data_IF_623813905682
#
_entry.id   IF_623813905682
#
_cell.length_a   1.000
_cell.length_b   1.000
_cell.length_c   1.000
_cell.angle_alpha   90.00
_cell.angle_beta   90.00
_cell.angle_gamma   90.00
#
_symmetry.space_group_name_H-M   'P 1'
#
loop_
_entity.id
_entity.type
_entity.pdbx_description
1 polymer ?
#
# COMPACT_ATOMS: atom_id res chain seq x y z
N UNK A 1 -6.67 -31.41 -38.43
CA UNK A 1 -7.09 -29.51 -38.02
C UNK A 1 -7.67 -30.04 -36.87
N UNK A 2 -7.71 -30.24 -35.86
CA UNK A 2 -8.25 -30.13 -34.35
C UNK A 2 -8.54 -28.90 -34.16
N UNK A 3 -9.97 -28.47 -33.65
CA UNK A 3 -10.36 -26.99 -33.36
C UNK A 3 -9.54 -26.73 -32.18
N UNK A 4 -8.98 -25.48 -31.93
CA UNK A 4 -8.42 -24.75 -30.58
C UNK A 4 -9.03 -25.67 -29.95
N UNK A 5 -8.77 -25.69 -28.47
CA UNK A 5 -9.12 -26.15 -27.39
C UNK A 5 -9.96 -25.02 -26.93
N UNK A 6 -11.56 -24.80 -26.66
CA UNK A 6 -12.35 -23.77 -25.92
C UNK A 6 -11.81 -23.73 -24.79
N UNK A 7 -11.14 -22.22 -24.61
CA UNK A 7 -11.01 -21.80 -23.15
C UNK A 7 -11.95 -22.63 -22.01
N UNK A 8 -11.27 -23.31 -21.46
CA UNK A 8 -12.30 -23.65 -19.92
C UNK A 8 -12.79 -22.38 -19.89
N UNK A 9 -14.13 -22.15 -19.12
CA UNK A 9 -14.81 -21.31 -18.88
C UNK A 9 -14.10 -21.14 -17.29
N UNK A 10 -13.98 -20.06 -17.30
CA UNK A 10 -13.31 -19.82 -15.45
C UNK A 10 -14.89 -19.82 -14.64
N UNK A 11 -14.27 -20.69 -13.53
CA UNK A 11 -15.68 -21.10 -12.83
C UNK A 11 -15.73 -20.43 -11.09
N UNK A 12 -14.42 -19.47 -10.99
CA UNK A 12 -13.76 -19.05 -9.88
C UNK A 12 -13.13 -18.04 -9.94
N UNK A 13 -13.03 -17.22 -8.63
CA UNK A 13 -12.07 -16.36 -8.87
C UNK A 13 -10.65 -15.92 -7.48
N UNK A 14 -10.04 -15.45 -8.00
CA UNK A 14 -9.22 -15.88 -6.38
C UNK A 14 -8.35 -14.78 -7.14
N UNK A 15 -8.51 -14.02 -5.19
CA UNK A 15 -8.02 -13.46 -4.47
C UNK A 15 -6.87 -12.92 -3.95
N UNK A 16 -5.99 -12.05 -3.71
CA UNK A 16 -4.65 -11.39 -3.61
C UNK A 16 -5.41 -10.27 -2.63
N UNK A 17 -4.64 -9.61 -1.55
CA UNK A 17 -4.84 -8.43 -1.01
C UNK A 17 -3.38 -8.32 -0.02
N UNK A 18 -3.17 -6.99 0.34
CA UNK A 18 -1.51 -6.06 1.45
C UNK A 18 -0.71 -7.17 0.86
N UNK A 19 -0.02 -7.30 -0.04
CA UNK A 19 1.10 -7.99 -0.49
C UNK A 19 2.55 -7.19 -0.06
N UNK A 20 2.33 -6.06 -0.11
CA UNK A 20 3.33 -4.91 0.13
C UNK A 20 4.65 -5.23 0.01
N UNK A 21 4.96 -5.28 -1.41
CA UNK A 21 5.98 -5.56 -2.12
C UNK A 21 6.92 -7.04 -0.62
N UNK A 22 6.22 -7.80 -0.73
CA UNK A 22 6.74 -9.04 0.33
C UNK A 22 7.31 -10.07 -0.68
N UNK A 23 8.05 -9.64 -1.60
CA UNK A 23 8.83 -10.11 -2.57
C UNK A 23 9.45 -11.73 -2.34
N UNK A 24 10.28 -11.58 -0.84
CA UNK A 24 10.61 -12.79 -0.29
C UNK A 24 9.41 -14.41 -0.27
N UNK A 25 7.92 -14.38 -0.60
CA UNK A 25 7.34 -14.49 -0.65
C UNK A 25 6.45 -14.86 -1.79
N UNK A 26 6.94 -13.78 -3.17
CA UNK A 26 6.33 -13.91 -4.30
C UNK A 26 6.29 -15.10 -4.81
N UNK A 27 7.64 -16.59 -4.39
CA UNK A 27 6.97 -17.63 -5.74
C UNK A 27 6.33 -18.24 -5.21
N UNK A 28 5.97 -18.40 -4.41
CA UNK A 28 5.00 -19.66 -3.76
C UNK A 28 3.59 -19.19 -4.28
N UNK A 29 3.30 -17.84 -3.71
CA UNK A 29 2.30 -16.72 -4.39
C UNK A 29 2.13 -17.09 -5.48
N UNK A 30 3.07 -16.64 -6.62
CA UNK A 30 2.66 -16.73 -7.88
C UNK A 30 2.44 -17.76 -8.39
N UNK A 31 3.29 -19.18 -8.49
CA UNK A 31 2.81 -20.64 -8.74
C UNK A 31 1.81 -20.91 -8.91
N UNK A 32 1.35 -20.18 -7.39
CA UNK A 32 -0.43 -20.63 -7.05
C UNK A 32 -1.26 -19.98 -7.63
N UNK A 33 -0.77 -18.53 -7.68
CA UNK A 33 -1.66 -17.73 -9.03
C UNK A 33 -1.65 -18.27 -10.00
N UNK A 34 -0.66 -18.76 -10.67
CA UNK A 34 -0.21 -19.32 -12.36
C UNK A 34 -1.03 -20.34 -12.21
N UNK A 35 -1.12 -21.32 -11.41
CA UNK A 35 -2.01 -22.53 -11.05
C UNK A 35 -3.42 -22.58 -11.71
N UNK A 36 -3.84 -21.23 -10.59
CA UNK A 36 -5.52 -21.25 -10.47
C UNK A 36 -5.87 -20.55 -12.23
N UNK A 37 -5.35 -19.81 -12.76
CA UNK A 37 -5.54 -18.67 -13.70
C UNK A 37 -5.70 -19.05 -15.25
N UNK A 38 -5.79 -20.49 -15.55
CA UNK A 38 -7.00 -21.35 -16.71
C UNK A 38 -7.90 -21.18 -15.91
N UNK A 39 -8.61 -21.46 -14.82
CA UNK A 39 -9.75 -21.81 -14.26
C UNK A 39 -10.68 -20.72 -13.33
N UNK A 40 -10.02 -19.60 -13.07
CA UNK A 40 -10.21 -18.71 -12.41
C UNK A 40 -9.71 -17.30 -12.42
N UNK A 41 -10.70 -16.47 -12.68
CA UNK A 41 -10.60 -14.73 -12.56
C UNK A 41 -9.64 -14.53 -11.20
N UNK A 42 -8.45 -13.57 -11.52
CA UNK A 42 -7.43 -13.54 -10.54
C UNK A 42 -7.67 -12.10 -10.27
N UNK A 43 -7.49 -11.56 -9.23
CA UNK A 43 -7.76 -10.41 -8.28
C UNK A 43 -7.18 -10.06 -7.18
N UNK A 44 -6.79 -8.71 -7.29
CA UNK A 44 -6.28 -8.37 -6.20
C UNK A 44 -7.00 -7.43 -5.18
N UNK A 45 -7.22 -7.23 -4.00
CA UNK A 45 -7.91 -6.24 -2.81
C UNK A 45 -7.27 -4.57 -2.66
N UNK A 46 -5.79 -4.62 -3.27
CA UNK A 46 -4.99 -3.39 -2.82
C UNK A 46 -3.88 -3.72 -1.57
N UNK A 47 -3.25 -2.76 -1.63
CA UNK A 47 -1.86 -2.61 -1.05
C UNK A 47 -0.69 -3.29 -1.62
N UNK A 48 -0.63 -3.37 -2.43
CA UNK A 48 0.20 -4.43 -3.67
C UNK A 48 2.17 -3.85 -3.30
N UNK A 49 2.05 -2.80 -3.35
CA UNK A 49 3.16 -1.62 -3.03
C UNK A 49 3.22 -1.54 -1.82
N UNK A 50 4.78 -0.75 -1.29
CA UNK A 50 5.26 -0.04 0.03
C UNK A 50 5.54 -0.99 1.05
N UNK A 51 6.71 -1.84 1.07
CA UNK A 51 7.30 -2.57 2.37
C UNK A 51 8.31 -2.63 1.95
N UNK A 52 8.52 -4.37 2.41
CA UNK A 52 10.74 -4.07 2.79
C UNK A 52 11.25 -4.50 1.15
N UNK A 53 10.93 -4.25 0.08
CA UNK A 53 11.52 -4.35 -1.00
C UNK A 53 11.32 -3.24 -2.03
N UNK A 54 10.25 -2.37 -1.54
CA UNK A 54 9.67 -1.47 -2.31
C UNK A 54 11.12 -0.21 -2.73
N UNK A 55 11.62 0.07 -1.41
CA UNK A 55 12.59 1.37 -1.95
C UNK A 55 13.46 0.55 -2.95
N UNK A 56 14.00 -0.29 -2.99
CA UNK A 56 14.69 -1.15 -4.01
C UNK A 56 13.87 -1.78 -5.40
N UNK A 57 12.95 -1.79 -5.45
CA UNK A 57 12.52 -2.08 -6.22
C UNK A 57 11.77 -0.87 -7.28
N UNK A 58 11.56 0.35 -6.65
CA UNK A 58 10.72 1.57 -7.08
C UNK A 58 9.16 0.72 -7.82
N UNK A 59 8.79 -0.41 -7.25
CA UNK A 59 7.23 -0.99 -7.91
C UNK A 59 7.40 -1.74 -8.92
N UNK A 60 9.00 -1.49 -9.76
CA UNK A 60 8.71 -2.14 -11.06
C UNK A 60 8.67 -3.74 -10.99
N UNK A 61 9.08 -4.24 -10.14
CA UNK A 61 8.50 -5.69 -9.82
C UNK A 61 7.30 -6.36 -9.31
N UNK A 62 7.02 -5.56 -9.14
CA UNK A 62 5.41 -5.50 -8.26
C UNK A 62 4.25 -5.35 -9.54
N UNK A 63 4.53 -4.09 -10.51
CA UNK A 63 4.11 -3.65 -12.10
C UNK A 63 4.27 -4.27 -12.45
N UNK A 64 4.94 -5.06 -12.83
CA UNK A 64 5.71 -6.54 -13.85
C UNK A 64 4.45 -7.89 -13.38
N UNK A 65 4.46 -8.04 -11.85
CA UNK A 65 3.88 -9.32 -11.52
C UNK A 65 2.38 -8.72 -11.69
N UNK A 66 1.97 -7.48 -11.45
CA UNK A 66 0.30 -7.69 -11.25
C UNK A 66 -0.43 -7.18 -13.02
N UNK A 67 0.71 -6.97 -13.76
CA UNK A 67 0.28 -6.58 -15.12
C UNK A 67 0.35 -8.49 -15.85
N UNK A 68 1.40 -9.25 -15.61
CA UNK A 68 1.61 -10.77 -16.22
C UNK A 68 0.40 -11.58 -15.68
N UNK A 69 0.41 -11.36 -14.24
CA UNK A 69 -0.64 -12.10 -13.97
C UNK A 69 -2.14 -11.93 -13.24
N UNK A 70 -2.43 -10.85 -13.11
CA UNK A 70 -3.52 -10.20 -12.62
C UNK A 70 -4.86 -9.74 -13.69
N UNK A 71 -5.91 -10.01 -13.54
CA UNK A 71 -7.24 -9.42 -14.56
C UNK A 71 -7.74 -8.19 -14.35
N UNK A 72 -7.84 -7.97 -13.01
CA UNK A 72 -8.64 -6.91 -12.77
C UNK A 72 -7.97 -6.34 -10.70
N UNK A 73 -7.71 -5.19 -10.81
CA UNK A 73 -7.18 -5.12 -9.63
C UNK A 73 -8.01 -3.68 -8.86
N UNK A 74 -8.31 -3.38 -7.55
CA UNK A 74 -8.60 -2.58 -6.73
C UNK A 74 -7.35 -1.54 -6.41
N UNK A 75 -7.24 -0.22 -6.19
CA UNK A 75 -6.23 0.62 -5.42
C UNK A 75 -6.40 0.10 -4.25
N UNK A 76 -4.70 0.07 -3.70
CA UNK A 76 -4.42 0.64 -2.53
C UNK A 76 -4.43 2.06 -2.14
N UNK A 77 -4.01 2.26 -0.81
CA UNK A 77 -3.41 3.58 -0.05
C UNK A 77 -2.13 3.68 -0.62
N UNK A 78 -1.43 2.25 -0.62
CA UNK A 78 0.31 2.27 -0.22
C UNK A 78 0.31 1.82 -2.20
N UNK A 79 1.44 3.18 -2.98
CA UNK A 79 1.56 3.02 -3.71
C UNK A 79 0.89 3.75 -4.80
N UNK A 80 0.03 4.53 -4.79
CA UNK A 80 -0.76 5.41 -5.46
C UNK A 80 -0.55 5.95 -6.79
N UNK A 81 0.55 6.33 -7.17
CA UNK A 81 1.38 6.52 -8.51
C UNK A 81 0.93 5.34 -9.58
N UNK A 82 1.13 4.28 -8.98
CA UNK A 82 1.06 3.09 -10.00
C UNK A 82 -0.19 2.36 -10.43
N UNK A 83 -1.27 2.72 -9.16
CA UNK A 83 -2.76 2.80 -9.93
C UNK A 83 -3.08 4.12 -10.89
N UNK A 84 -2.68 5.15 -10.60
CA UNK A 84 -2.92 6.36 -11.63
C UNK A 84 -2.55 6.43 -12.64
N UNK A 85 -0.87 5.92 -12.77
CA UNK A 85 -0.48 5.85 -14.02
C UNK A 85 -0.26 4.16 -14.69
N UNK A 86 0.66 3.47 -14.40
CA UNK A 86 1.20 2.11 -15.69
C UNK A 86 -0.28 1.12 -15.39
N UNK A 87 -0.71 1.10 -14.01
CA UNK A 87 -2.07 -0.04 -13.69
C UNK A 87 -3.11 0.69 -13.77
N UNK A 88 -3.69 1.94 -14.54
CA UNK A 88 -4.64 2.27 -14.49
C UNK A 88 -5.66 1.76 -15.54
N UNK A 89 -5.03 0.93 -16.25
CA UNK A 89 -6.39 0.17 -17.16
C UNK A 89 -6.56 -1.55 -16.35
N UNK A 90 -5.78 -1.77 -15.82
CA UNK A 90 -6.24 -2.49 -14.94
C UNK A 90 -6.97 -2.44 -13.78
N UNK A 91 -7.38 -1.63 -13.32
CA UNK A 91 -7.53 -0.99 -11.95
C UNK A 91 -9.01 -0.30 -11.99
N UNK A 92 -9.79 -1.42 -11.11
CA UNK A 92 -11.18 -0.88 -11.17
C UNK A 92 -11.29 0.26 -9.71
N UNK A 93 -12.10 1.49 -9.81
CA UNK A 93 -12.66 1.63 -8.42
C UNK A 93 -14.16 2.82 -8.74
N UNK A 94 -14.75 2.40 -8.38
CA UNK A 94 -16.20 3.10 -8.34
C UNK A 94 -16.44 4.57 -7.25
N UNK A 95 -15.57 4.41 -6.36
CA UNK A 95 -16.01 5.57 -5.93
C UNK A 95 -14.95 6.65 -5.48
N UNK A 96 -13.91 6.59 -5.94
CA UNK A 96 -12.95 7.45 -6.18
C UNK A 96 -13.45 8.14 -7.28
N UNK A 97 -13.58 10.14 -7.51
CA UNK A 97 -13.85 10.67 -8.18
C UNK A 97 -13.28 12.10 -8.56
N UNK A 98 -12.96 12.22 -9.94
CA UNK A 98 -12.81 13.76 -10.13
C UNK A 98 -13.99 14.73 -9.54
N UNK A 99 -13.63 15.83 -8.68
CA UNK A 99 -14.73 16.24 -7.98
C UNK A 99 -14.91 17.50 -9.09
N UNK A 100 -14.31 17.83 -9.95
CA UNK A 100 -14.64 18.60 -10.69
C UNK A 100 -15.74 18.58 -12.08
N UNK A 101 -15.99 17.09 -12.16
CA UNK A 101 -16.44 16.40 -12.95
C UNK A 101 -18.07 16.25 -12.50
N UNK A 102 -17.39 15.55 -10.98
CA UNK A 102 -18.17 14.05 -10.67
C UNK A 102 -18.19 13.36 -11.00
N UNK A 103 -17.56 12.70 -12.05
CA UNK A 103 -17.18 11.31 -13.06
C UNK A 103 -16.10 10.41 -11.83
N UNK A 104 -16.82 9.06 -12.37
CA UNK A 104 -15.37 7.83 -11.71
C UNK A 104 -14.28 8.30 -12.15
N UNK A 105 -13.13 8.08 -11.33
CA UNK A 105 -11.45 8.88 -11.62
C UNK A 105 -10.70 7.66 -12.40
N UNK A 106 -11.12 6.30 -11.69
CA UNK A 106 -10.93 5.01 -12.39
C UNK A 106 -11.93 4.26 -13.26
N UNK A 107 -11.61 3.44 -13.78
CA UNK A 107 -12.90 2.51 -14.48
C UNK A 107 -13.65 1.69 -13.55
N UNK A 108 -14.98 2.38 -13.41
CA UNK A 108 -15.86 1.53 -12.23
C UNK A 108 -16.27 -0.04 -12.24
N UNK A 109 -16.11 -0.78 -13.24
CA UNK A 109 -16.50 -1.78 -13.10
C UNK A 109 -15.69 -2.52 -14.12
N UNK A 110 -15.54 -4.08 -13.89
CA UNK A 110 -14.61 -5.34 -15.22
C UNK A 110 -15.85 -6.29 -15.41
N UNK A 111 -16.21 -6.16 -16.26
CA UNK A 111 -17.06 -7.69 -16.75
C UNK A 111 -16.44 -8.68 -17.44
N UNK A 112 -16.48 -9.86 -16.29
CA UNK A 112 -16.21 -11.33 -16.66
C UNK A 112 -17.24 -12.03 -16.73
N UNK A 113 -17.40 -13.13 -17.56
CA UNK A 113 -18.31 -14.58 -17.66
C UNK A 113 -17.55 -15.71 -16.63
N UNK A 114 -18.33 -16.25 -15.84
CA UNK A 114 -18.07 -17.23 -15.20
C UNK A 114 -18.89 -18.23 -15.03
N UNK A 115 -18.47 -19.34 -14.90
CA UNK A 115 -19.48 -20.65 -15.47
C UNK A 115 -20.43 -20.17 -16.30
N UNK A 116 -20.74 -19.13 -17.13
CA UNK A 116 -21.67 -19.06 -17.74
C UNK A 116 -22.79 -17.88 -17.29
N UNK A 117 -22.00 -16.86 -16.23
CA UNK A 117 -23.00 -15.93 -16.07
C UNK A 117 -21.88 -14.89 -16.39
N UNK A 118 -22.58 -13.44 -16.58
CA UNK A 118 -21.92 -12.36 -16.66
C UNK A 118 -21.73 -11.58 -15.20
N UNK A 119 -20.31 -11.63 -14.66
CA UNK A 119 -20.09 -10.84 -13.46
C UNK A 119 -19.51 -9.66 -13.61
N UNK A 120 -19.88 -8.72 -12.77
CA UNK A 120 -19.42 -7.43 -12.44
C UNK A 120 -18.38 -7.35 -11.55
N UNK A 121 -17.28 -7.44 -11.48
CA UNK A 121 -16.10 -6.85 -10.62
C UNK A 121 -15.98 -5.82 -10.00
N UNK A 122 -16.01 -4.50 -9.30
CA UNK A 122 -16.00 -3.62 -9.06
C UNK A 122 -15.24 -3.50 -7.57
N UNK A 123 -14.76 -1.87 -7.33
CA UNK A 123 -14.06 -1.88 -6.61
C UNK A 123 -14.46 -0.37 -5.57
N UNK A 124 -13.86 -0.67 -4.07
CA UNK A 124 -14.15 1.04 -3.02
C UNK A 124 -13.14 0.90 -2.91
N UNK A 125 -12.28 2.55 -2.49
CA UNK A 125 -11.68 2.74 -1.59
C UNK A 125 -12.02 3.41 -0.08
N UNK A 126 -11.46 3.07 0.44
CA UNK A 126 -12.11 3.15 2.10
C UNK A 126 -11.73 4.67 2.58
N UNK A 127 -12.97 5.49 2.87
CA UNK A 127 -12.45 7.21 3.08
C UNK A 127 -11.25 7.21 4.00
N UNK A 128 -10.59 6.27 5.03
CA UNK A 128 -10.05 6.13 6.07
C UNK A 128 -8.29 5.97 4.85
N UNK A 129 -8.52 4.79 4.58
CA UNK A 129 -7.15 4.75 3.64
C UNK A 129 -6.90 5.84 2.60
N UNK A 130 -7.90 6.54 1.86
CA UNK A 130 -7.79 7.42 0.90
C UNK A 130 -7.17 8.47 1.29
N UNK A 131 -7.63 9.25 3.04
CA UNK A 131 -7.64 10.26 3.68
C UNK A 131 -5.64 10.19 4.11
N UNK A 132 -5.34 8.30 3.96
CA UNK A 132 -3.89 8.74 4.19
C UNK A 132 -2.79 8.48 3.07
N UNK A 133 -3.44 8.34 2.07
CA UNK A 133 -2.51 8.96 1.01
C UNK A 133 -1.87 10.24 0.83
N UNK A 134 -1.05 10.64 0.43
CA UNK A 134 0.07 11.98 0.33
C UNK A 134 -1.11 12.59 0.02
N UNK A 135 -1.10 14.14 0.41
CA UNK A 135 -2.29 15.21 -0.11
C UNK A 135 -1.78 15.41 -1.88
N UNK A 136 -0.60 15.78 -1.85
CA UNK A 136 0.20 16.05 -3.47
C UNK A 136 -0.79 14.69 -4.22
N UNK A 137 -0.15 13.43 -4.00
CA UNK A 137 -0.49 12.53 -4.39
C UNK A 137 -2.17 11.93 -5.49
N UNK A 138 -2.72 12.48 -4.17
CA UNK A 138 -4.38 12.66 -4.65
C UNK A 138 -4.79 13.82 -4.67
N UNK A 139 -4.37 14.68 -5.13
CA UNK A 139 -4.16 15.85 -5.96
C UNK A 139 -5.67 15.68 -6.76
N UNK A 140 -6.38 16.62 -6.79
CA UNK A 140 -7.51 16.41 -8.13
C UNK A 140 -8.56 15.67 -7.50
N UNK A 141 -8.46 14.68 -6.19
CA UNK A 141 -9.01 13.72 -6.56
C UNK A 141 -10.25 13.70 -5.14
N UNK A 142 -11.25 12.83 -5.22
CA UNK A 142 -12.36 12.62 -3.78
C UNK A 142 -12.20 11.22 -3.64
N UNK A 143 -12.84 11.02 -2.58
CA UNK A 143 -13.38 9.88 -2.29
C UNK A 143 -14.92 10.02 -1.68
N UNK A 144 -15.86 9.31 -2.57
CA UNK A 144 -17.25 9.29 -2.01
C UNK A 144 -17.73 8.73 -1.06
N UNK A 145 -18.87 8.48 -0.61
CA UNK A 145 -19.75 7.05 0.38
C UNK A 145 -19.50 5.62 -0.25
N UNK A 146 -18.88 4.98 0.14
CA UNK A 146 -18.65 3.78 -0.72
C UNK A 146 -19.82 2.97 -1.45
N UNK A 147 -21.11 2.96 -0.11
CA UNK A 147 -22.27 2.39 -0.38
C UNK A 147 -23.12 3.49 -1.66
N UNK A 148 -23.16 4.66 -1.37
CA UNK A 148 -23.70 5.61 -2.49
C UNK A 148 -23.04 4.72 -3.64
N UNK A 149 -21.93 5.18 -4.08
CA UNK A 149 -21.16 4.96 -5.07
C UNK A 149 -21.46 3.60 -5.59
N UNK A 150 -21.84 2.02 -4.84
CA UNK A 150 -22.00 0.78 -5.34
C UNK A 150 -23.66 0.85 -5.89
N UNK A 151 -24.35 1.56 -5.36
CA UNK A 151 -26.07 1.52 -5.36
C UNK A 151 -26.28 2.56 -6.90
N UNK A 152 -25.46 3.25 -6.95
CA UNK A 152 -25.39 4.28 -8.32
C UNK A 152 -24.87 3.34 -9.59
N UNK A 153 -23.85 2.44 -9.29
CA UNK A 153 -23.23 1.67 -10.22
C UNK A 153 -24.43 0.66 -10.52
N UNK A 154 -25.01 -0.11 -9.37
CA UNK A 154 -26.22 -1.12 -9.49
C UNK A 154 -27.43 -0.75 -10.43
N UNK A 155 -27.48 0.59 -9.83
CA UNK A 155 -28.89 1.34 -11.08
C UNK A 155 -28.60 1.19 -12.12
N UNK A 156 -27.11 1.91 -12.56
CA UNK A 156 -27.12 1.70 -14.15
C UNK A 156 -26.67 0.07 -14.92
N UNK A 157 -26.05 -0.86 -13.94
CA UNK A 157 -26.03 -2.22 -14.90
C UNK A 157 -27.01 -3.28 -14.09
N UNK A 158 -27.77 -3.11 -13.30
CA UNK A 158 -28.48 -4.67 -13.05
C UNK A 158 -29.38 -5.34 -13.87
N UNK A 159 -29.28 -5.01 -15.07
CA UNK A 159 -30.29 -5.48 -16.30
C UNK A 159 -28.66 -6.70 -16.86
N UNK A 160 -28.15 -5.95 -17.00
CA UNK A 160 -26.80 -6.73 -17.61
C UNK A 160 -25.95 -7.72 -17.28
N UNK A 161 -25.92 -7.93 -15.37
CA UNK A 161 -25.44 -8.75 -14.61
C UNK A 161 -25.80 -9.54 -13.88
N UNK A 162 -25.46 -10.68 -13.92
CA UNK A 162 -25.76 -12.16 -12.99
C UNK A 162 -25.32 -11.66 -11.52
N UNK A 163 -24.48 -11.56 -11.54
CA UNK A 163 -23.84 -11.34 -10.48
C UNK A 163 -22.47 -10.09 -10.22
N UNK A 164 -22.56 -9.57 -8.71
CA UNK A 164 -21.80 -8.43 -7.92
C UNK A 164 -20.81 -9.25 -7.23
N UNK A 165 -19.56 -8.73 -7.51
CA UNK A 165 -18.11 -8.52 -6.84
C UNK A 165 -17.19 -7.17 -6.22
N UNK A 166 -16.89 -7.70 -5.36
CA UNK A 166 -16.42 -6.01 -4.69
C UNK A 166 -15.32 -6.52 -3.72
N UNK A 167 -14.11 -6.11 -4.89
CA UNK A 167 -12.62 -6.07 -4.20
C UNK A 167 -12.89 -4.42 -3.78
N UNK A 168 -12.88 -4.73 -2.13
CA UNK A 168 -12.90 -4.00 -1.40
C UNK A 168 -11.46 -3.24 -0.53
N UNK A 169 -11.06 -2.21 -0.40
CA UNK A 169 -9.81 -1.49 0.18
C UNK A 169 -10.74 -0.49 1.33
N UNK A 170 -11.65 -0.99 2.13
CA UNK A 170 -12.14 -0.09 3.16
C UNK A 170 -12.09 -0.68 4.65
N UNK A 171 -11.78 -2.13 4.43
CA UNK A 171 -11.01 -2.95 5.93
C UNK A 171 -12.53 -4.22 6.10
N UNK A 172 -12.18 -5.02 6.57
CA UNK A 172 -12.88 -6.33 6.79
C UNK A 172 -14.14 -5.90 7.60
N UNK A 173 -14.41 -5.25 8.67
CA UNK A 173 -15.22 -5.10 9.97
C UNK A 173 -16.04 -3.60 9.32
N UNK A 174 -15.54 -2.83 8.19
CA UNK A 174 -16.20 -1.95 7.42
C UNK A 174 -17.01 -2.16 6.49
N UNK A 175 -16.47 -3.46 5.86
CA UNK A 175 -17.08 -4.37 4.76
C UNK A 175 -18.31 -5.36 5.13
N UNK A 176 -18.37 -5.67 6.12
CA UNK A 176 -19.02 -5.81 6.68
C UNK A 176 -20.71 -5.15 6.90
N UNK A 177 -20.41 -4.56 7.49
CA UNK A 177 -21.09 -3.13 7.33
C UNK A 177 -21.84 -2.41 5.87
N UNK A 178 -20.55 -2.60 5.14
CA UNK A 178 -21.16 -2.07 3.41
C UNK A 178 -21.57 -3.17 2.99
N UNK A 179 -21.45 -4.60 3.28
CA UNK A 179 -22.19 -5.73 2.90
C UNK A 179 -24.23 -5.53 2.89
N UNK A 180 -24.10 -5.55 4.58
CA UNK A 180 -25.60 -4.68 4.97
C UNK A 180 -26.17 -4.06 4.36
N UNK A 181 -25.42 -2.96 3.83
CA UNK A 181 -25.90 -2.12 3.03
C UNK A 181 -25.84 -1.54 1.89
N UNK A 182 -25.69 -2.92 1.43
CA UNK A 182 -25.63 -3.82 -0.63
C UNK A 182 -25.54 -4.74 -0.29
N UNK A 183 -27.50 -5.58 -0.32
CA UNK A 183 -27.40 -6.84 -0.28
C UNK A 183 -27.59 -7.25 -1.46
N UNK A 184 -26.98 -6.06 -2.85
CA UNK A 184 -27.43 -6.84 -3.91
C UNK A 184 -25.50 -7.63 -4.35
N UNK A 185 -24.91 -7.25 -3.46
CA UNK A 185 -23.56 -7.96 -3.66
C UNK A 185 -23.63 -9.41 -2.97
N UNK A 186 -22.75 -10.33 -3.65
CA UNK A 186 -22.99 -11.51 -4.00
C UNK A 186 -21.87 -11.47 -3.08
N UNK A 187 -20.31 -11.14 -3.10
CA UNK A 187 -18.84 -11.45 -2.92
C UNK A 187 -18.36 -10.34 -2.39
N UNK A 188 -17.37 -10.22 -1.15
CA UNK A 188 -16.63 -9.02 -0.88
C UNK A 188 -15.78 -9.76 -0.72
N UNK A 189 -14.69 -9.11 -1.27
CA UNK A 189 -12.89 -9.89 -1.33
C UNK A 189 -12.22 -8.57 -0.62
N UNK A 190 -11.69 -8.27 0.95
CA UNK A 190 -11.81 -7.21 1.68
C UNK A 190 -10.06 -7.18 1.94
N UNK A 191 -9.46 -6.10 2.01
CA UNK A 191 -8.53 -5.73 2.00
C UNK A 191 -8.17 -4.85 2.62
N UNK A 192 -7.04 -3.83 3.50
CA UNK A 192 -6.57 -2.48 3.81
C UNK A 192 -6.30 -2.53 5.36
N UNK A 193 -7.47 -3.28 6.41
CA UNK A 193 -7.41 -3.33 7.67
C UNK A 193 -5.88 -3.81 8.43
N UNK A 194 -5.35 -4.66 8.01
CA UNK A 194 -4.50 -5.76 8.25
C UNK A 194 -4.79 -6.46 9.57
N UNK A 195 -6.13 -7.14 9.74
CA UNK A 195 -6.64 -7.24 10.60
C UNK A 195 -6.40 -8.93 10.40
N UNK A 196 -6.68 -10.06 11.73
CA UNK A 196 -6.76 -11.31 11.62
C UNK A 196 -7.66 -12.08 10.91
N UNK A 197 -8.81 -11.27 10.85
CA UNK A 197 -9.91 -11.90 10.12
C UNK A 197 -9.95 -12.09 8.59
N UNK A 198 -9.98 -13.31 8.22
CA UNK A 198 -10.02 -13.77 7.22
C UNK A 198 -11.43 -14.41 6.60
N UNK A 199 -12.28 -14.96 7.10
CA UNK A 199 -13.30 -15.23 6.85
C UNK A 199 -13.62 -16.84 6.75
N UNK A 200 -14.07 -17.13 5.29
CA UNK A 200 -15.58 -16.66 5.33
C UNK A 200 -16.30 -16.73 6.48
N UNK A 201 -17.17 -15.11 6.06
CA UNK A 201 -18.38 -14.52 6.41
C UNK A 201 -19.71 -14.49 5.81
N UNK A 202 -20.64 -15.22 6.47
CA UNK A 202 -22.13 -14.44 5.20
C UNK A 202 -22.57 -14.02 6.10
N UNK A 203 -22.90 -12.75 5.42
CA UNK A 203 -23.80 -11.35 5.41
C UNK A 203 -24.76 -10.88 5.53
N UNK A 204 -25.79 -11.58 5.50
CA UNK A 204 -27.12 -11.55 4.72
C UNK A 204 -26.94 -12.86 3.55
N UNK A 205 -27.03 -12.92 2.46
CA UNK A 205 -26.48 -13.16 1.39
C UNK A 205 -25.14 -12.94 0.61
N UNK A 206 -24.50 -12.20 1.03
CA UNK A 206 -23.19 -11.65 0.83
C UNK A 206 -22.57 -12.24 1.12
N UNK A 207 -21.15 -13.62 0.46
CA UNK A 207 -20.13 -13.53 1.31
C UNK A 207 -19.13 -13.01 1.16
N UNK A 208 -18.58 -12.83 2.54
CA UNK A 208 -17.63 -11.92 2.99
C UNK A 208 -15.90 -12.60 3.13
N UNK A 209 -14.99 -12.20 2.94
CA UNK A 209 -13.61 -13.06 2.46
C UNK A 209 -12.34 -12.23 2.71
N UNK A 210 -11.39 -12.34 3.05
CA UNK A 210 -10.04 -11.42 2.84
C UNK A 210 -8.66 -12.64 3.38
N UNK A 211 -7.96 -12.79 2.05
CA UNK A 211 -7.23 -13.37 1.69
C UNK A 211 -5.76 -12.86 2.94
N UNK A 212 -5.09 -14.00 3.15
CA UNK A 212 -3.65 -13.90 3.72
C UNK A 212 -3.05 -13.08 3.22
N UNK A 213 -2.47 -11.91 4.09
CA UNK A 213 -1.63 -10.72 3.74
C UNK A 213 0.20 -11.19 3.33
N UNK A 214 0.51 -10.15 2.68
CA UNK A 214 2.41 -10.51 2.55
C UNK A 214 2.21 -11.69 1.98
N UNK A 215 1.47 -12.08 0.76
CA UNK A 215 1.87 -13.11 0.10
C UNK A 215 1.64 -14.48 0.69
N UNK A 216 1.09 -14.71 1.57
CA UNK A 216 0.98 -16.09 2.71
C UNK A 216 0.00 -16.86 1.74
N UNK A 217 -1.26 -16.38 1.08
CA UNK A 217 -1.66 -17.15 0.68
C UNK A 217 -3.08 -16.49 -0.26
N UNK A 218 -3.99 -17.29 -0.93
CA UNK A 218 -4.84 -16.58 -1.22
C UNK A 218 -6.36 -17.01 -1.27
N UNK A 219 -7.78 -15.93 -1.21
CA UNK A 219 -9.21 -16.61 -0.72
C UNK A 219 -9.16 -16.88 -2.54
N UNK A 220 -10.09 -18.37 -2.86
CA UNK A 220 -10.42 -18.79 -3.58
C UNK A 220 -12.15 -18.88 -3.63
N UNK A 221 -12.72 -18.15 -4.44
CA UNK A 221 -14.23 -18.05 -4.14
C UNK A 221 -15.17 -19.10 -5.54
N UNK A 222 -15.63 -20.08 -5.40
CA UNK A 222 -16.42 -20.25 -6.37
C UNK A 222 -17.93 -19.77 -6.50
N UNK A 223 -18.29 -19.79 -7.94
CA UNK A 223 -19.57 -19.71 -8.05
C UNK A 223 -20.52 -21.04 -8.25
N UNK A 224 -21.22 -21.22 -7.39
CA UNK A 224 -22.02 -22.87 -7.35
C UNK A 224 -23.73 -22.14 -7.83
N UNK A 225 -24.23 -23.20 -8.28
CA UNK A 225 -25.26 -22.73 -8.66
C UNK A 225 -26.51 -22.09 -7.45
N UNK A 226 -26.09 -20.43 -7.97
CA UNK A 226 -27.21 -19.84 -7.52
C UNK A 226 -26.38 -19.47 -5.68
N UNK A 227 -25.25 -20.19 -5.49
CA UNK A 227 -24.07 -19.34 -4.02
C UNK A 227 -22.43 -19.42 -4.36
N UNK A 228 -22.45 -18.29 -4.13
CA UNK A 228 -20.57 -18.64 -4.02
C UNK A 228 -20.49 -18.94 -2.95
N UNK A 229 -19.20 -19.65 -2.73
CA UNK A 229 -18.52 -20.29 -1.26
C UNK A 229 -16.89 -20.03 -1.57
N UNK A 230 -16.95 -19.75 -0.86
CA UNK A 230 -15.20 -19.48 -0.50
C UNK A 230 -14.06 -20.02 0.79
N UNK A 231 -13.10 -20.02 -0.01
CA UNK A 231 -11.82 -21.02 1.38
C UNK A 231 -10.75 -19.77 1.74
N UNK A 232 -10.11 -19.71 2.36
CA UNK A 232 -8.54 -19.46 2.61
C UNK A 232 -7.53 -20.41 2.38
N UNK A 233 -6.79 -20.18 1.74
CA UNK A 233 -5.71 -21.36 1.70
C UNK A 233 -4.40 -20.61 1.63
N UNK A 234 -3.14 -21.16 2.11
CA UNK A 234 -1.96 -20.55 1.82
C UNK A 234 -1.37 -20.87 1.06
N UNK A 235 -0.39 -20.53 0.29
CA UNK A 235 0.48 -20.61 -0.82
C UNK A 235 0.83 -21.56 -0.64
N UNK A 236 1.02 -22.46 -1.91
CA UNK A 236 1.27 -23.56 -2.06
C UNK A 236 2.94 -23.94 -2.57
N UNK A 237 3.86 -24.02 -1.96
CA UNK A 237 5.32 -24.84 -2.00
C UNK A 237 5.14 -25.27 -3.28
N UNK A 238 5.15 -24.83 -4.25
CA UNK A 238 4.89 -25.15 -5.41
C UNK A 238 6.35 -24.62 -6.51
N UNK A 239 7.24 -25.75 -7.65
CA UNK A 239 7.84 -25.25 -8.66
C UNK A 239 7.46 -23.75 -9.16
N UNK A 240 8.09 -22.93 -9.12
CA UNK A 240 7.92 -21.61 -10.11
C UNK A 240 7.82 -21.81 -11.63
N UNK A 241 6.66 -21.53 -12.21
CA UNK A 241 6.54 -21.85 -13.58
C UNK A 241 8.15 -21.05 -14.49
N UNK A 242 8.37 -21.45 -15.59
CA UNK A 242 10.00 -20.78 -16.06
C UNK A 242 9.63 -20.04 -16.68
N UNK A 243 8.14 -19.56 -17.17
CA UNK A 243 7.94 -17.88 -17.42
C UNK A 243 8.31 -17.20 -16.46
N UNK A 244 7.82 -17.39 -15.34
CA UNK A 244 7.80 -16.51 -13.83
C UNK A 244 9.64 -16.54 -13.12
N UNK A 245 10.45 -16.92 -14.10
CA UNK A 245 11.41 -17.48 -13.58
C UNK A 245 12.56 -16.14 -13.33
N UNK A 246 11.85 -14.73 -14.13
CA UNK A 246 12.52 -13.37 -14.02
C UNK A 246 12.67 -13.18 -12.51
N UNK A 247 11.07 -13.64 -11.57
CA UNK A 247 10.73 -12.93 -10.11
C UNK A 247 12.12 -13.45 -9.78
N UNK A 248 12.65 -14.76 -9.88
CA UNK A 248 13.99 -15.24 -9.15
C UNK A 248 15.35 -14.30 -9.03
N UNK A 249 15.15 -13.86 -10.36
CA UNK A 249 16.55 -13.21 -10.70
C UNK A 249 16.03 -11.47 -10.29
N UNK A 250 15.09 -10.63 -9.89
CA UNK A 250 14.80 -9.82 -9.60
C UNK A 250 14.73 -9.95 -7.77
N UNK A 251 14.20 -10.57 -7.35
CA UNK A 251 14.59 -11.18 -6.08
C UNK A 251 15.74 -10.86 -5.76
N UNK A 252 16.72 -11.61 -6.66
CA UNK A 252 18.32 -11.74 -6.01
C UNK A 252 18.72 -10.55 -6.46
N UNK A 253 18.72 -9.81 -7.31
CA UNK A 253 18.85 -8.54 -7.23
C UNK A 253 18.92 -7.12 -6.02
N UNK A 254 17.14 -7.56 -5.84
CA UNK A 254 16.33 -6.88 -4.94
C UNK A 254 17.28 -6.94 -3.47
N UNK A 255 17.71 -8.35 -3.53
CA UNK A 255 18.63 -8.73 -1.80
C UNK A 255 19.84 -8.42 -1.82
N UNK A 256 20.66 -8.51 -3.09
CA UNK A 256 21.93 -7.84 -3.39
C UNK A 256 22.22 -6.44 -3.23
N UNK A 257 21.03 -5.72 -3.63
CA UNK A 257 20.35 -4.19 -2.92
C UNK A 257 19.98 -4.09 -1.66
N UNK A 258 19.54 -4.31 -1.09
CA UNK A 258 19.26 -4.64 0.42
C UNK A 258 20.12 -5.12 1.32
N UNK A 259 21.26 -5.96 1.02
CA UNK A 259 22.09 -6.27 1.92
C UNK A 259 23.68 -5.38 1.60
N UNK A 260 23.58 -4.06 0.18
CA UNK A 260 24.61 -3.54 0.45
C UNK A 260 24.75 -2.56 1.63
N UNK A 261 26.45 -2.29 2.24
CA UNK A 261 26.65 -1.94 2.95
C UNK A 261 26.99 -0.26 2.58
N UNK A 262 25.69 0.91 3.49
CA UNK A 262 25.82 2.24 3.44
C UNK A 262 26.30 2.65 3.96
N UNK A 263 26.92 2.01 4.87
CA UNK A 263 28.23 3.01 5.96
C UNK A 263 28.62 2.19 7.09
N UNK A 264 29.48 2.65 8.37
CA UNK A 264 29.50 2.04 9.18
C UNK A 264 29.34 3.00 10.36
N UNK A 265 28.57 2.47 11.71
CA UNK A 265 28.51 3.51 12.46
C UNK A 265 29.37 3.52 13.37
N UNK A 266 29.46 4.72 13.89
CA UNK A 266 30.61 5.50 14.66
C UNK A 266 30.53 4.73 16.29
N UNK A 267 31.37 5.03 16.87
CA UNK A 267 32.27 4.02 17.97
C UNK A 267 31.00 4.70 18.85
N UNK A 268 29.77 5.68 18.87
CA UNK A 268 28.78 6.29 19.58
C UNK A 268 27.70 5.62 19.54
N UNK A 269 27.53 5.33 18.20
CA UNK A 269 26.07 4.36 17.76
C UNK A 269 26.73 2.94 17.86
N UNK A 270 27.74 2.25 17.38
CA UNK A 270 27.91 1.27 17.26
C UNK A 270 27.56 0.35 18.48
N UNK A 271 27.30 -1.08 18.39
CA UNK A 271 26.51 -2.23 19.53
C UNK A 271 26.29 -1.34 20.55
N UNK A 272 25.38 -0.48 20.55
CA UNK A 272 24.46 0.44 21.73
C UNK A 272 23.05 0.61 21.02
N UNK A 273 22.31 0.25 21.92
CA UNK A 273 21.03 0.79 22.11
C UNK A 273 20.82 2.27 22.28
N UNK A 274 19.81 2.91 21.22
CA UNK A 274 19.05 3.95 21.38
C UNK A 274 17.54 4.70 20.98
N UNK A 275 17.51 5.34 21.65
CA UNK A 275 15.97 5.78 21.48
C UNK A 275 15.82 6.25 20.45
N UNK A 276 14.53 6.54 19.77
CA UNK A 276 13.85 7.43 18.63
C UNK A 276 14.15 8.78 19.33
N UNK A 277 14.21 9.19 20.34
CA UNK A 277 14.21 10.54 20.65
C UNK A 277 16.00 10.88 20.72
N UNK A 278 16.48 10.25 21.22
CA UNK A 278 18.56 10.50 21.13
C UNK A 278 18.41 10.81 19.76
N UNK A 279 18.54 9.77 18.79
CA UNK A 279 19.23 9.84 17.81
C UNK A 279 18.59 10.78 16.64
N UNK A 280 16.96 11.38 17.11
CA UNK A 280 16.14 12.24 16.05
C UNK A 280 16.79 13.90 16.82
N UNK A 281 17.05 13.90 18.86
CA UNK A 281 17.54 15.19 18.73
C UNK A 281 19.74 15.68 18.14
N UNK A 282 20.19 14.02 18.12
CA UNK A 282 21.33 14.15 17.21
C UNK A 282 21.22 14.80 15.53
N UNK A 283 20.22 14.30 15.07
CA UNK A 283 19.94 14.61 13.73
C UNK A 283 19.13 15.95 13.77
N UNK A 284 18.66 16.24 14.91
CA UNK A 284 17.92 17.87 14.69
C UNK A 284 19.02 18.62 14.92
N UNK A 285 20.44 18.57 15.89
CA UNK A 285 21.71 19.93 16.01
C UNK A 285 22.21 19.78 14.73
N UNK A 286 22.40 18.22 14.13
CA UNK A 286 23.63 18.43 12.63
C UNK A 286 22.44 19.30 12.12
N UNK A 287 21.10 19.18 11.63
CA UNK A 287 20.31 19.85 10.90
C UNK A 287 20.46 21.70 11.48
N UNK A 288 20.03 21.75 12.20
CA UNK A 288 20.34 23.16 13.24
C UNK A 288 21.79 24.02 12.63
N UNK A 289 22.96 23.12 12.64
CA UNK A 289 24.19 23.54 12.55
C UNK A 289 24.49 23.84 10.77
N UNK A 290 24.06 22.62 10.28
CA UNK A 290 24.05 22.84 8.45
C UNK A 290 23.60 24.04 8.07
N UNK A 291 22.07 24.39 8.62
CA UNK A 291 21.18 25.64 8.22
C UNK A 291 21.01 26.43 8.73
N UNK A 292 21.50 26.58 10.33
CA UNK A 292 20.68 27.87 11.00
C UNK A 292 19.27 27.29 11.63
N UNK A 293 18.53 27.10 10.75
CA UNK A 293 17.08 26.79 11.20
C UNK A 293 16.62 26.13 12.66
N UNK A 294 15.39 26.49 13.09
CA UNK A 294 14.85 25.34 13.81
C UNK A 294 14.39 23.99 13.45
N UNK A 295 14.39 23.34 14.21
CA UNK A 295 14.10 21.82 13.42
C UNK A 295 13.18 21.33 14.38
N UNK A 296 11.85 21.01 14.01
CA UNK A 296 10.84 20.05 14.78
C UNK A 296 10.53 18.20 13.71
N UNK A 297 10.91 17.10 14.56
CA UNK A 297 10.65 16.00 14.26
C UNK A 297 9.90 15.23 14.77
N UNK A 298 9.32 14.32 13.77
CA UNK A 298 8.18 13.00 14.76
C UNK A 298 9.27 12.20 15.48
N UNK A 299 8.74 11.38 16.55
CA UNK A 299 9.47 10.49 16.84
C UNK A 299 9.11 9.05 16.25
N UNK A 300 8.04 9.16 15.71
CA UNK A 300 8.17 7.56 14.94
C UNK A 300 8.04 7.65 13.66
N UNK A 301 9.11 8.77 13.27
CA UNK A 301 10.06 8.81 11.74
C UNK A 301 11.21 7.61 11.96
N UNK A 302 11.50 7.37 13.01
CA UNK A 302 13.02 6.39 13.30
C UNK A 302 12.71 5.12 14.35
N UNK A 303 13.36 3.99 14.34
CA UNK A 303 12.74 2.97 14.91
C UNK A 303 14.38 2.13 15.55
N UNK A 304 13.84 2.88 16.62
CA UNK A 304 15.24 1.97 17.73
C UNK A 304 15.68 1.24 17.80
N UNK A 305 16.85 0.93 17.44
CA UNK A 305 17.55 -0.61 17.67
C UNK A 305 19.17 -0.17 17.74
N UNK A 306 19.86 -1.79 18.05
CA UNK A 306 21.50 -2.10 17.80
C UNK A 306 21.92 -1.68 16.88
N UNK A 307 23.08 -1.21 16.66
CA UNK A 307 23.18 -1.18 15.37
C UNK A 307 25.00 -1.88 15.44
N UNK A 308 25.38 -3.17 14.06
CA UNK A 308 26.38 -3.57 14.77
C UNK A 308 27.74 -2.59 13.97
N UNK A 309 28.76 -3.82 13.46
CA UNK A 309 29.82 -3.01 12.59
C UNK A 309 29.56 -2.21 11.06
N UNK A 310 28.30 -2.76 10.80
CA UNK A 310 28.12 -2.22 9.32
C UNK A 310 26.62 -1.50 9.43
N UNK A 311 26.41 -0.65 8.59
CA UNK A 311 25.01 -0.77 8.70
C UNK A 311 24.51 -0.74 6.98
N UNK A 312 23.42 -1.88 6.78
CA UNK A 312 23.28 -2.27 5.39
C UNK A 312 21.99 -1.33 4.71
N UNK A 313 21.45 -1.14 3.60
CA UNK A 313 20.73 -0.37 2.93
C UNK A 313 19.07 -0.74 3.59
N UNK A 314 18.80 -2.18 3.83
CA UNK A 314 18.08 -3.04 4.75
C UNK A 314 18.00 -2.29 5.96
N UNK A 315 18.78 -1.65 6.56
CA UNK A 315 18.95 -1.74 8.29
C UNK A 315 18.47 -0.55 8.11
N UNK A 316 19.00 0.70 7.36
CA UNK A 316 19.11 1.93 7.05
C UNK A 316 17.14 2.62 6.38
N UNK A 317 16.69 1.18 5.52
CA UNK A 317 15.65 1.24 5.46
C UNK A 317 14.63 1.04 6.64
N UNK A 318 14.55 -0.04 7.86
CA UNK A 318 14.30 -0.21 8.51
C UNK A 318 14.19 0.48 10.08
N UNK A 319 15.22 1.45 9.77
CA UNK A 319 15.55 2.72 10.93
C UNK A 319 14.41 3.83 10.47
N UNK A 320 14.70 4.18 9.46
CA UNK A 320 13.80 5.47 8.87
C UNK A 320 13.03 5.24 7.53
N UNK A 321 11.59 4.27 8.60
CA UNK A 321 10.58 3.62 7.41
C UNK A 321 10.03 4.14 6.36
N UNK A 322 9.88 5.15 6.74
CA UNK A 322 8.64 6.30 5.55
C UNK A 322 10.08 7.32 4.82
N UNK A 323 10.70 7.29 5.27
CA UNK A 323 12.07 8.59 4.65
C UNK A 323 11.51 9.62 4.03
N UNK A 324 11.28 10.07 5.04
CA UNK A 324 9.86 11.34 4.71
C UNK A 324 11.00 12.65 4.32
N UNK A 325 10.30 13.59 3.32
CA UNK A 325 11.25 14.43 2.62
C UNK A 325 11.51 15.64 3.64
N UNK A 326 12.29 16.54 4.38
CA UNK A 326 12.35 17.35 5.00
C UNK A 326 12.49 19.08 3.69
N UNK A 327 11.41 19.74 4.60
CA UNK A 327 11.06 20.77 4.24
C UNK A 327 11.73 21.78 4.85
N UNK A 328 11.76 22.77 4.22
CA UNK A 328 11.91 24.52 4.91
C UNK A 328 10.63 25.43 4.94
N UNK A 329 9.59 25.62 6.08
CA UNK A 329 8.66 26.43 6.48
C UNK A 329 8.68 27.79 5.88
N UNK A 330 7.84 28.57 5.54
CA UNK A 330 7.92 30.22 5.39
C UNK A 330 7.87 30.49 6.90
N UNK A 331 7.66 31.58 7.05
CA UNK A 331 7.61 32.20 8.62
C UNK A 331 5.90 32.97 8.16
N UNK A 332 5.31 32.12 8.23
CA UNK A 332 3.55 32.81 7.61
C UNK A 332 3.07 33.01 9.11
N UNK A 333 2.56 34.63 9.13
CA UNK A 333 1.88 34.94 10.39
C UNK A 333 0.31 34.54 10.49
N UNK A 334 0.12 33.57 11.89
CA UNK A 334 -1.16 33.13 11.82
C UNK A 334 -1.30 31.60 11.21
N UNK A 335 -0.65 30.33 11.79
CA UNK A 335 -1.73 29.33 12.30
C UNK A 335 -0.85 28.80 13.96
N UNK A 336 -1.83 28.74 15.00
CA UNK A 336 -1.04 28.75 16.21
C UNK A 336 -0.79 27.19 16.17
N UNK A 337 0.21 26.66 17.80
CA UNK A 337 0.96 25.46 17.54
C UNK A 337 -0.21 24.84 17.05
N UNK A 338 -0.14 23.87 15.97
CA UNK A 338 -1.18 23.28 15.43
C UNK A 338 -1.50 22.09 16.90
N UNK A 339 -2.94 22.24 17.24
CA UNK A 339 -3.05 20.52 17.83
C UNK A 339 -2.50 19.53 17.42
N UNK A 340 -1.20 19.01 17.39
CA UNK A 340 -0.82 17.91 17.20
C UNK A 340 -1.67 16.83 18.10
N UNK A 341 -1.90 16.18 16.77
CA UNK A 341 -3.17 14.65 17.42
C UNK A 341 -2.63 14.05 18.79
N UNK A 342 -3.30 13.93 19.76
CA UNK A 342 -3.09 13.03 21.04
C UNK A 342 -1.80 11.95 20.60
N UNK A 343 -0.69 11.70 20.98
CA UNK A 343 0.06 10.88 20.50
C UNK A 343 1.53 11.30 19.65
N UNK A 344 1.43 12.27 19.33
CA UNK A 344 2.58 12.61 18.22
C UNK A 344 3.73 13.32 19.24
N UNK A 345 4.68 12.31 20.03
CA UNK A 345 5.88 12.40 20.24
C UNK A 345 7.12 13.36 19.17
N UNK A 346 7.32 14.47 19.73
CA UNK A 346 8.16 15.45 19.05
C UNK A 346 9.49 15.73 19.42
N UNK A 347 10.32 15.83 18.83
CA UNK A 347 11.30 16.18 19.01
C UNK A 347 11.74 17.88 18.13
N UNK A 348 12.06 18.44 19.10
CA UNK A 348 11.64 20.27 19.43
C UNK A 348 13.41 20.78 19.57
N UNK A 349 14.25 21.36 18.42
CA UNK A 349 15.34 22.11 18.38
C UNK A 349 15.18 23.67 18.02
N UNK A 350 14.31 23.98 18.54
CA UNK A 350 13.82 25.72 18.02
C UNK A 350 14.08 26.79 19.39
N UNK A 351 14.54 27.71 18.68
CA UNK A 351 14.84 28.97 19.77
C UNK A 351 13.30 29.76 19.92
N UNK A 352 13.07 30.22 21.29
CA UNK A 352 11.90 30.35 21.48
C UNK A 352 10.80 31.80 20.55
N UNK A 353 11.67 32.06 19.32
CA UNK A 353 10.92 32.68 18.37
C UNK A 353 10.05 32.19 16.97
N UNK A 354 9.16 32.84 16.42
CA UNK A 354 8.76 32.55 15.43
C UNK A 354 9.48 32.52 13.87
N UNK A 355 10.46 32.32 14.07
CA UNK A 355 11.71 31.68 13.06
C UNK A 355 10.94 30.67 11.68
N UNK A 356 11.84 30.93 10.90
CA UNK A 356 11.76 29.59 9.80
C UNK A 356 11.81 28.18 10.32
N UNK A 357 11.36 26.93 10.31
CA UNK A 357 12.02 25.64 10.52
C UNK A 357 12.10 24.21 9.85
N UNK A 358 13.07 23.62 9.99
CA UNK A 358 12.85 22.47 9.23
C UNK A 358 12.12 20.97 9.88
N UNK A 359 11.42 20.61 8.85
CA UNK A 359 10.01 19.84 9.33
C UNK A 359 9.79 18.50 8.25
N UNK A 360 9.71 17.42 8.72
CA UNK A 360 9.00 16.34 7.60
C UNK A 360 8.02 17.03 7.26
N UNK A 361 8.14 16.51 5.53
CA UNK A 361 6.42 16.68 4.84
C UNK A 361 5.17 15.98 5.65
N UNK A 362 5.49 14.87 6.58
CA UNK A 362 4.09 14.12 7.18
C UNK A 362 3.42 15.98 8.36
N UNK A 363 4.73 16.15 8.87
CA UNK A 363 4.54 17.80 9.99
C UNK A 363 4.39 19.10 9.24
N UNK A 364 4.64 19.10 7.95
CA UNK A 364 4.54 20.40 7.02
C UNK A 364 3.19 20.37 6.38
N UNK A 365 2.08 19.72 6.58
CA UNK A 365 0.79 19.60 6.10
C UNK A 365 -0.06 20.86 6.95
N UNK A 366 0.65 20.86 8.17
CA UNK A 366 -0.02 21.92 8.94
C UNK A 366 0.35 23.38 8.37
N UNK A 367 1.40 23.37 7.47
CA UNK A 367 1.88 24.72 7.05
C UNK A 367 1.59 25.46 5.49
N UNK A 368 1.27 26.80 5.93
CA UNK A 368 0.87 27.46 4.29
C UNK A 368 1.62 27.45 3.43
N UNK A 369 3.33 27.58 3.41
CA UNK A 369 4.17 27.51 2.40
C UNK A 369 4.93 26.67 3.15
N UNK A 370 5.61 25.92 2.04
CA UNK A 370 7.19 24.94 2.30
C UNK A 370 7.98 24.67 0.98
N UNK A 371 9.45 25.04 1.07
CA UNK A 371 10.46 24.50 -0.10
C UNK A 371 10.84 23.60 0.45
N UNK A 372 11.69 22.45 -0.39
CA UNK A 372 12.47 21.46 -0.39
C UNK A 372 13.45 21.61 0.22
N UNK A 373 14.14 20.92 1.45
CA UNK A 373 15.17 20.65 1.84
C UNK A 373 15.97 19.33 0.37
N UNK A 374 17.39 19.72 0.56
CA UNK A 374 18.14 18.93 -0.70
C UNK A 374 18.12 17.62 -0.32
N UNK A 375 18.00 17.13 1.14
CA UNK A 375 18.01 15.94 1.28
C UNK A 375 17.34 14.97 1.86
N UNK A 376 17.35 13.70 2.04
CA UNK A 376 15.89 12.73 3.03
C UNK A 376 16.42 13.11 4.43
N UNK A 377 15.69 12.45 5.37
CA UNK A 377 15.54 11.84 6.38
C UNK A 377 16.59 11.08 6.64
N UNK A 378 16.69 9.77 5.85
CA UNK A 378 17.30 8.70 5.89
C UNK A 378 19.05 9.08 5.48
N UNK A 379 18.91 10.19 4.06
CA UNK A 379 20.31 10.44 4.31
C UNK A 379 21.10 11.18 5.42
N UNK A 380 20.43 12.22 6.04
CA UNK A 380 20.56 13.17 7.45
C UNK A 380 21.04 11.87 8.48
N UNK A 381 20.19 11.17 8.64
CA UNK A 381 20.21 9.80 9.58
C UNK A 381 21.65 9.27 9.61
N UNK A 382 21.54 8.74 7.98
CA UNK A 382 23.42 8.08 7.56
C UNK A 382 24.37 8.51 7.95
N UNK A 383 24.49 10.14 7.32
CA UNK A 383 25.58 10.65 7.58
C UNK A 383 25.66 11.19 9.69
N UNK A 384 24.42 10.91 10.08
CA UNK A 384 25.13 11.00 11.77
C UNK A 384 25.12 9.61 12.31
N UNK A 385 24.44 8.94 11.92
CA UNK A 385 25.48 7.47 12.33
C UNK A 385 26.39 7.56 12.12
N UNK A 386 27.03 7.55 10.84
CA UNK A 386 28.37 7.01 10.24
C UNK A 386 29.27 8.46 10.50
N UNK A 387 28.56 10.08 11.00
CA UNK A 387 30.13 10.74 11.53
C UNK A 387 30.85 10.05 12.43
N UNK A 388 32.00 10.34 12.28
CA UNK A 388 33.17 9.98 13.01
C UNK A 388 32.73 10.98 14.27
N UNK A 389 32.35 10.54 15.40
CA UNK A 389 32.08 11.50 16.81
C UNK A 389 32.98 12.59 16.94
N UNK A 390 33.25 13.57 16.56
CA UNK A 390 33.51 14.82 16.94
C UNK A 390 33.07 14.92 18.18
N UNK A 391 33.75 14.62 19.71
CA UNK A 391 33.54 14.71 21.31
C UNK A 391 33.72 16.47 21.36
#
# INVERSE_FOLDING_TARGET
MTPPPRAGAKAAITATTDFHSALHRAPDLLATLHRARPTSLIVDSGDFFEGPYYPVTGGAVEERILTELYDVIAPGNHGWPHYTGPLRDLTVCANVIDPSTSTPFFRSLHLAELSGRTVAVTAVMGPNAFASIAPDLRAGQRVTDPARALHQLYDQHRQDVDAWVLLSHHGYRRDRDLASRCPFLDLVLSGHCHSADTGPEEVGTTTLVKAPEFGRGVATARLQPGRWTAAVEPAASLPLPTELGWVTAAIGAAETSLNETVGRPSGYWKNRAFSSEELLRHVAARLRRQTGLGVTLNTSAVTPRVLGDVLTRRELISLVPYDNRLLHTSPSAASGRGTFQEGDLLVIDVPPQRVPLLTTDYLAQQYAATCLYTATLSQVVLEELTAGGEE
#
